data_IF_238152013332
#
_entry.id   IF_238152013332
#
_cell.length_a   1.000
_cell.length_b   1.000
_cell.length_c   1.000
_cell.angle_alpha   90.00
_cell.angle_beta   90.00
_cell.angle_gamma   90.00
#
_symmetry.space_group_name_H-M   'P 1'
#
loop_
_entity.id
_entity.type
_entity.pdbx_description
1 polymer ?
#
# COMPACT_ATOMS: atom_id res chain seq x y z
N UNK A 1 16.31 -0.58 -14.98
CA UNK A 1 15.27 -0.71 -14.61
C UNK A 1 14.89 0.43 -14.04
N UNK A 2 14.28 1.55 -14.66
CA UNK A 2 13.85 3.38 -14.44
C UNK A 2 12.42 3.24 -13.63
N UNK A 3 12.61 3.54 -12.05
CA UNK A 3 11.33 4.37 -11.50
C UNK A 3 11.15 5.88 -11.32
N UNK A 4 10.34 6.41 -11.90
CA UNK A 4 10.05 7.32 -11.64
C UNK A 4 9.72 8.32 -10.27
N UNK A 5 10.71 8.91 -9.93
CA UNK A 5 10.73 10.02 -8.50
C UNK A 5 9.39 10.80 -8.76
N UNK A 6 8.40 10.48 -7.58
CA UNK A 6 7.39 11.13 -7.70
C UNK A 6 7.12 12.37 -6.32
N UNK A 7 6.07 12.85 -6.56
CA UNK A 7 5.93 13.68 -5.72
C UNK A 7 4.06 14.04 -5.54
N UNK A 8 3.80 13.70 -4.11
CA UNK A 8 2.13 14.50 -4.56
C UNK A 8 2.22 15.85 -3.24
N UNK A 9 1.92 16.88 -3.49
CA UNK A 9 1.52 18.11 -3.23
C UNK A 9 0.24 18.29 -2.16
N UNK A 10 0.80 18.81 -0.86
CA UNK A 10 -0.26 19.11 -0.12
C UNK A 10 -1.97 19.11 -0.57
N UNK A 11 -1.76 19.87 -1.68
CA UNK A 11 -2.89 20.61 -1.62
C UNK A 11 -3.77 19.06 -2.22
N UNK A 12 -2.87 18.29 -2.83
CA UNK A 12 -3.14 16.84 -3.49
C UNK A 12 -3.81 15.73 -2.95
N UNK A 13 -3.18 15.56 -1.30
CA UNK A 13 -3.61 14.89 -0.34
C UNK A 13 -4.66 14.27 0.01
N UNK A 14 -5.73 15.86 0.53
CA UNK A 14 -6.72 15.19 0.52
C UNK A 14 -7.63 14.74 -0.30
N UNK A 15 -7.56 14.76 -1.45
CA UNK A 15 -8.50 14.47 -2.40
C UNK A 15 -7.62 12.44 -2.85
N UNK A 16 -6.41 12.17 -2.99
CA UNK A 16 -6.12 11.44 -2.87
C UNK A 16 -6.19 10.46 -1.49
N UNK A 17 -6.39 10.61 -0.59
CA UNK A 17 -6.15 10.13 0.53
C UNK A 17 -7.86 9.68 0.84
N UNK A 18 -9.08 10.27 0.39
CA UNK A 18 -10.38 10.27 0.46
C UNK A 18 -10.71 8.98 -0.67
N UNK A 19 -10.09 9.61 -1.64
CA UNK A 19 -9.85 8.11 -2.92
C UNK A 19 -9.53 6.68 -2.14
N UNK A 20 -8.71 6.58 -1.57
CA UNK A 20 -6.98 5.49 -0.76
C UNK A 20 -8.78 5.14 -0.29
N UNK A 21 -9.49 5.73 0.96
CA UNK A 21 -10.22 5.10 1.82
C UNK A 21 -11.68 4.41 0.94
N UNK A 22 -12.17 5.25 0.10
CA UNK A 22 -12.86 4.29 -0.85
C UNK A 22 -12.50 3.47 -1.38
N UNK A 23 -11.60 3.29 -2.05
CA UNK A 23 -11.24 2.10 -2.73
C UNK A 23 -10.84 0.87 -1.85
N UNK A 24 -10.31 1.11 -1.23
CA UNK A 24 -9.53 -0.04 0.26
C UNK A 24 -11.16 -0.49 0.92
N UNK A 25 -12.18 0.34 1.38
CA UNK A 25 -13.37 -0.10 1.14
C UNK A 25 -13.78 -1.16 0.97
N UNK A 26 -14.35 -0.64 -0.60
CA UNK A 26 -14.84 -1.38 -2.00
C UNK A 26 -13.89 -2.66 -2.00
N UNK A 27 -12.52 -2.63 -2.03
CA UNK A 27 -12.20 -3.72 -1.70
C UNK A 27 -12.38 -4.99 -0.63
N UNK A 28 -12.90 -4.85 0.39
CA UNK A 28 -13.60 -5.66 1.07
C UNK A 28 -14.27 -6.39 1.18
N UNK A 29 -14.86 -6.08 0.05
CA UNK A 29 -15.82 -7.21 -0.61
C UNK A 29 -15.16 -8.31 -1.81
N UNK A 30 -14.13 -7.86 -2.53
CA UNK A 30 -13.84 -9.09 -3.44
C UNK A 30 -12.79 -10.13 -2.34
N UNK A 31 -12.40 -11.21 -2.88
CA UNK A 31 -11.54 -11.97 -2.39
C UNK A 31 -10.10 -11.30 -3.20
N UNK A 32 -9.60 -11.12 -2.65
CA UNK A 32 -7.64 -10.75 -2.16
C UNK A 32 -7.61 -11.85 -3.60
N UNK A 33 -7.27 -11.09 -4.77
CA UNK A 33 -6.64 -11.76 -5.60
C UNK A 33 -5.05 -12.13 -5.96
N UNK A 34 -5.37 -13.04 -4.41
CA UNK A 34 -4.34 -14.05 -4.15
C UNK A 34 -4.49 -15.32 -5.21
N UNK A 35 -3.06 -15.86 -5.85
CA UNK A 35 -2.99 -16.99 -6.47
C UNK A 35 -3.86 -18.37 -5.29
N UNK A 36 -4.82 -18.85 -5.70
CA UNK A 36 -5.29 -20.07 -5.02
C UNK A 36 -4.20 -20.65 -4.19
N UNK A 37 -3.82 -21.06 -3.24
CA UNK A 37 -3.06 -22.06 -2.41
C UNK A 37 -3.03 -23.13 -3.13
N UNK A 38 -1.97 -23.89 -3.61
CA UNK A 38 -1.85 -25.26 -4.11
C UNK A 38 -2.17 -26.21 -2.45
N UNK A 39 -3.45 -27.33 -2.97
CA UNK A 39 -4.07 -28.01 -1.77
C UNK A 39 -2.44 -28.78 -0.63
N UNK A 40 -1.34 -28.52 -1.36
CA UNK A 40 -0.38 -28.93 -0.53
C UNK A 40 -0.01 -28.04 0.56
N UNK A 41 -0.09 -27.05 0.31
CA UNK A 41 0.24 -26.02 1.16
C UNK A 41 -0.78 -25.44 2.87
N UNK A 42 -1.77 -26.11 2.62
CA UNK A 42 -2.49 -26.16 3.92
C UNK A 42 -2.03 -27.57 4.73
N UNK A 43 -1.80 -28.64 4.24
CA UNK A 43 -1.30 -29.56 5.41
C UNK A 43 -0.31 -29.76 6.41
N UNK A 44 0.78 -28.50 5.73
CA UNK A 44 2.03 -28.42 6.78
C UNK A 44 1.79 -27.10 7.82
N UNK A 45 0.80 -26.86 7.70
CA UNK A 45 0.52 -25.33 9.01
C UNK A 45 1.57 -24.28 9.26
N UNK A 46 2.67 -24.21 8.11
CA UNK A 46 3.47 -23.62 8.21
C UNK A 46 3.40 -22.17 6.77
N UNK A 47 2.16 -22.40 6.24
CA UNK A 47 2.26 -20.79 5.54
C UNK A 47 1.68 -19.89 6.08
N UNK A 48 3.03 -18.45 5.84
CA UNK A 48 2.43 -17.34 6.61
C UNK A 48 0.98 -17.12 5.93
N UNK A 49 0.32 -16.32 7.01
CA UNK A 49 -0.54 -15.30 7.22
C UNK A 49 -0.52 -14.61 5.92
N UNK A 50 -1.11 -14.59 5.61
CA UNK A 50 -1.54 -14.20 4.20
C UNK A 50 -1.97 -12.56 4.35
N UNK A 51 -1.13 -11.65 4.31
CA UNK A 51 -1.40 -9.55 4.18
C UNK A 51 -2.23 -9.24 3.38
N UNK A 52 -4.01 -8.99 3.89
CA UNK A 52 -4.23 -8.66 2.98
C UNK A 52 -4.41 -6.85 2.50
N UNK A 53 -5.00 -6.82 0.85
CA UNK A 53 -4.82 -5.11 0.40
C UNK A 53 -5.34 -4.17 1.39
N UNK A 54 -6.08 -4.50 2.53
CA UNK A 54 -6.62 -3.75 3.35
C UNK A 54 -5.70 -3.25 4.54
N UNK A 55 -5.34 -4.61 5.14
CA UNK A 55 -4.01 -4.34 5.81
C UNK A 55 -3.05 -3.71 5.26
N UNK A 56 -2.15 -4.07 4.29
CA UNK A 56 -1.40 -2.97 3.77
C UNK A 56 -1.64 -1.82 3.09
N UNK A 57 -2.73 -1.65 3.55
CA UNK A 57 -3.18 0.07 3.47
C UNK A 57 -2.82 1.04 4.13
N UNK A 58 -2.87 0.17 5.87
CA UNK A 58 -3.06 0.87 6.96
C UNK A 58 -1.90 2.09 7.13
N UNK A 59 -0.87 1.39 6.76
CA UNK A 59 1.01 2.55 6.76
C UNK A 59 0.46 3.40 5.79
N UNK A 60 -0.11 3.69 4.74
CA UNK A 60 -0.08 4.20 3.70
C UNK A 60 -0.97 5.44 3.99
N UNK A 61 -2.22 4.79 4.51
CA UNK A 61 -3.44 5.69 5.06
C UNK A 61 -2.71 6.32 6.31
N UNK A 62 -2.12 5.88 7.12
CA UNK A 62 -1.74 6.66 8.27
C UNK A 62 -0.82 7.79 7.75
N UNK A 63 0.37 7.48 6.79
CA UNK A 63 1.35 8.66 6.99
C UNK A 63 0.57 10.16 5.54
N UNK A 64 -0.75 9.46 4.59
CA UNK A 64 -1.18 10.55 3.97
C UNK A 64 -1.71 11.60 4.86
N UNK A 65 -2.96 11.27 6.52
CA UNK A 65 -3.51 11.55 7.33
C UNK A 65 -2.70 12.55 7.69
N UNK A 66 -0.99 11.96 8.69
CA UNK A 66 0.00 12.61 8.77
C UNK A 66 0.06 13.86 7.92
N UNK A 67 0.31 13.68 6.50
CA UNK A 67 0.28 14.45 5.82
C UNK A 67 -0.47 15.58 5.91
N UNK A 68 -1.64 15.36 5.73
CA UNK A 68 -2.75 16.29 5.91
C UNK A 68 -2.72 17.27 7.34
N UNK A 69 -2.16 16.66 8.28
CA UNK A 69 -2.35 17.33 9.44
C UNK A 69 -0.94 18.19 9.58
N UNK A 70 0.01 17.99 8.54
CA UNK A 70 1.26 18.76 8.53
C UNK A 70 1.34 19.52 7.34
N UNK A 71 0.60 19.76 6.69
CA UNK A 71 -0.05 20.43 4.99
C UNK A 71 1.34 20.26 4.65
N UNK A 72 1.98 18.92 4.60
CA UNK A 72 3.38 18.48 4.06
C UNK A 72 3.12 17.66 2.66
N UNK A 73 4.35 17.82 1.85
CA UNK A 73 4.40 17.16 0.72
C UNK A 73 4.47 15.54 0.75
N UNK A 74 4.31 14.83 0.28
CA UNK A 74 4.98 13.33 0.41
C UNK A 74 5.68 12.47 -0.93
N UNK A 75 6.89 12.78 -0.88
CA UNK A 75 8.13 12.32 -1.69
C UNK A 75 8.76 10.93 -2.28
N UNK A 76 8.65 10.36 -2.98
CA UNK A 76 9.39 8.92 -3.09
C UNK A 76 10.77 9.09 -4.28
N UNK A 77 11.58 8.61 -3.88
CA UNK A 77 12.45 8.23 -4.69
C UNK A 77 12.74 6.88 -4.43
N UNK A 78 13.46 6.19 -5.48
CA UNK A 78 13.77 4.65 -5.11
C UNK A 78 15.51 4.86 -5.55
N UNK A 79 15.57 4.18 -4.38
CA UNK A 79 17.37 3.96 -4.05
C UNK A 79 17.88 2.86 -4.89
N UNK A 80 18.30 3.18 -5.88
CA UNK A 80 18.90 2.68 -7.09
C UNK A 80 20.42 2.15 -6.14
N UNK A 81 20.52 1.01 -6.10
CA UNK A 81 21.59 0.58 -5.86
C UNK A 81 22.96 1.07 -4.81
N UNK A 82 23.05 0.18 -4.07
CA UNK A 82 24.29 0.01 -3.17
C UNK A 82 25.41 -0.62 -4.03
N UNK A 83 26.29 0.00 -4.25
CA UNK A 83 27.59 -0.03 -4.38
C UNK A 83 28.80 0.80 -4.31
N UNK A 84 29.37 0.56 -3.27
CA UNK A 84 30.35 -1.03 -2.77
C UNK A 84 30.09 -1.41 -1.59
#
# INVERSE_FOLDING_TARGET
>A
TGVVPGALLAADIPPALERLKTAVAAVGARPSGNPPRSKDEEDDGRAPPLVSLRQRAVPLIGLLEAAVAGEADVTWIATGGRAA
#
